data_IF_174936067853
#
_entry.id   IF_174936067853
#
_cell.length_a   1.000
_cell.length_b   1.000
_cell.length_c   1.000
_cell.angle_alpha   90.00
_cell.angle_beta   90.00
_cell.angle_gamma   90.00
#
_symmetry.space_group_name_H-M   'P 1'
#
loop_
_entity.id
_entity.type
_entity.pdbx_description
1 polymer ?
#
# COMPACT_ATOMS: atom_id res chain seq x y z
N UNK A 1 -7.10 -20.30 -0.79
CA UNK A 1 -8.06 -19.95 -0.66
C UNK A 1 -8.79 -18.83 -1.75
N UNK A 2 -10.14 -18.09 -1.62
CA UNK A 2 -10.99 -17.24 -2.32
C UNK A 2 -9.69 -16.33 -3.03
N UNK A 3 -9.38 -15.51 -1.72
CA UNK A 3 -9.02 -14.46 -1.54
C UNK A 3 -7.15 -14.45 -2.65
N UNK A 4 -6.74 -15.55 -2.81
CA UNK A 4 -5.30 -15.90 -2.97
C UNK A 4 -5.43 -16.02 -4.23
N UNK A 5 -6.49 -16.07 -4.98
CA UNK A 5 -6.67 -15.10 -6.62
C UNK A 5 -6.98 -13.69 -7.14
N UNK A 6 -7.26 -12.82 -5.75
CA UNK A 6 -7.63 -11.41 -5.80
C UNK A 6 -6.31 -10.62 -6.18
N UNK A 7 -6.19 -9.90 -7.18
CA UNK A 7 -5.41 -9.27 -7.65
C UNK A 7 -5.47 -7.22 -7.26
N UNK A 8 -6.31 -7.11 -7.14
CA UNK A 8 -6.55 -5.85 -6.93
C UNK A 8 -7.71 -5.87 -5.46
N UNK A 9 -7.44 -5.05 -4.79
CA UNK A 9 -8.49 -5.21 -3.29
C UNK A 9 -8.56 -3.22 -3.01
N UNK A 10 -9.42 -3.05 -2.67
CA UNK A 10 -10.13 -1.30 -1.99
C UNK A 10 -10.20 -1.92 -0.67
N UNK A 11 -9.78 -1.33 0.47
CA UNK A 11 -10.13 -1.09 1.58
C UNK A 11 -10.30 0.68 2.38
N UNK A 12 -11.68 0.88 2.43
CA UNK A 12 -12.18 2.24 2.49
C UNK A 12 -12.85 2.97 3.82
N UNK A 13 -12.82 1.32 4.79
CA UNK A 13 -13.25 1.28 5.60
C UNK A 13 -13.50 -0.03 6.31
N UNK A 14 -12.59 -0.70 7.38
CA UNK A 14 -12.93 -1.78 8.05
C UNK A 14 -12.43 -1.89 9.56
N UNK A 15 -13.15 -1.92 9.99
CA UNK A 15 -13.47 -2.46 11.99
C UNK A 15 -12.42 -3.29 11.98
N UNK A 16 -10.97 -3.53 12.24
CA UNK A 16 -10.73 -4.82 13.08
C UNK A 16 -9.54 -4.85 13.62
N UNK A 17 -9.14 -5.73 14.12
CA UNK A 17 -8.27 -5.66 15.08
C UNK A 17 -6.65 -6.04 14.38
N UNK A 18 -5.79 -5.41 14.89
CA UNK A 18 -4.37 -5.72 13.91
C UNK A 18 -3.71 -7.10 13.37
N UNK A 19 -4.76 -8.16 13.93
CA UNK A 19 -4.23 -9.62 13.77
C UNK A 19 -5.44 -9.77 12.64
N UNK A 20 -6.64 -9.42 12.62
CA UNK A 20 -7.68 -9.42 11.56
C UNK A 20 -6.70 -9.00 10.09
N UNK A 21 -5.86 -7.80 10.18
CA UNK A 21 -5.04 -6.98 8.99
C UNK A 21 -4.00 -8.41 8.74
N UNK A 22 -3.25 -8.66 9.66
CA UNK A 22 -2.38 -9.43 9.45
C UNK A 22 -2.62 -10.81 8.63
N UNK A 23 -3.94 -11.15 8.95
CA UNK A 23 -4.74 -12.43 8.55
C UNK A 23 -4.79 -12.45 6.90
N UNK A 24 -6.03 -11.28 6.74
CA UNK A 24 -5.91 -10.99 5.74
C UNK A 24 -4.68 -10.96 4.83
N UNK A 25 -3.94 -9.81 4.81
CA UNK A 25 -2.34 -9.57 4.34
C UNK A 25 -1.88 -11.38 3.84
N UNK A 26 -1.71 -12.05 4.28
CA UNK A 26 -1.54 -13.31 4.70
C UNK A 26 -2.12 -14.49 3.40
N UNK A 27 -3.56 -14.02 3.30
CA UNK A 27 -4.28 -14.56 2.07
C UNK A 27 -4.02 -14.28 0.77
N UNK A 28 -3.73 -13.00 0.95
CA UNK A 28 -3.45 -11.68 -0.32
C UNK A 28 -2.15 -11.99 -1.01
N UNK A 29 -1.92 -13.16 -1.31
CA UNK A 29 -0.09 -13.21 -1.97
C UNK A 29 -0.15 -12.93 -3.39
N UNK A 30 -1.21 -12.85 -3.97
CA UNK A 30 -1.27 -12.36 -5.52
C UNK A 30 -1.78 -10.65 -5.75
N UNK A 31 -2.01 -10.21 -4.52
CA UNK A 31 -2.41 -8.68 -4.83
C UNK A 31 -1.28 -7.83 -5.59
N UNK A 32 -2.02 -7.37 -6.66
CA UNK A 32 -0.84 -6.53 -7.38
C UNK A 32 -1.45 -5.03 -7.27
N UNK A 33 -2.23 -4.46 -6.44
CA UNK A 33 -2.84 -3.42 -6.32
C UNK A 33 -3.66 -3.18 -5.16
N UNK A 34 -3.13 -2.57 -4.09
CA UNK A 34 -3.83 -1.72 -3.41
C UNK A 34 -4.45 -0.74 -2.91
N UNK A 35 -5.83 -0.48 -2.41
CA UNK A 35 -6.18 1.00 -2.25
C UNK A 35 -7.34 1.26 -0.68
N UNK A 36 -6.05 1.76 -0.20
CA UNK A 36 -6.25 2.27 1.39
C UNK A 36 -6.61 3.44 1.29
N UNK A 37 -7.67 4.20 2.25
CA UNK A 37 -8.10 5.15 2.59
C UNK A 37 -7.77 5.23 3.91
N UNK A 38 -6.98 5.88 4.50
CA UNK A 38 -6.57 6.58 5.75
C UNK A 38 -7.08 7.17 6.65
N UNK A 39 -7.81 7.78 6.18
CA UNK A 39 -9.04 8.78 6.79
C UNK A 39 -9.28 8.07 7.52
N UNK A 40 -10.21 7.19 7.47
CA UNK A 40 -11.20 6.28 8.11
C UNK A 40 -10.88 4.77 8.14
N UNK A 41 -9.06 4.60 7.70
CA UNK A 41 -8.39 3.42 8.27
C UNK A 41 -7.44 3.73 9.63
N UNK A 42 -7.55 2.65 10.29
CA UNK A 42 -6.14 2.30 11.34
C UNK A 42 -4.75 2.84 10.23
N UNK A 43 -3.83 3.55 10.18
CA UNK A 43 -2.35 3.48 10.36
C UNK A 43 -1.61 2.03 10.34
N UNK A 44 -2.15 1.23 11.05
CA UNK A 44 -1.38 0.08 11.11
C UNK A 44 -2.14 -0.59 9.75
N UNK A 45 -2.85 -0.61 8.96
CA UNK A 45 -2.84 -0.89 7.68
C UNK A 45 -1.71 -0.85 6.71
N UNK A 46 -1.29 0.14 6.70
CA UNK A 46 0.29 0.67 5.94
C UNK A 46 1.64 0.31 6.60
N UNK A 47 1.31 0.58 8.24
CA UNK A 47 2.52 0.10 8.95
C UNK A 47 2.60 -1.30 8.41
N UNK A 48 1.89 -2.62 8.70
CA UNK A 48 1.89 -3.72 8.81
C UNK A 48 2.97 -3.98 7.17
N UNK A 49 2.41 -3.35 6.58
CA UNK A 49 3.01 -4.28 5.23
C UNK A 49 3.76 -3.51 4.95
N UNK A 50 4.81 -2.86 5.08
CA UNK A 50 5.86 -1.70 5.88
C UNK A 50 7.45 -2.87 6.77
N UNK A 51 6.35 -3.69 7.64
CA UNK A 51 7.48 -4.73 8.47
C UNK A 51 7.75 -5.77 7.73
N UNK A 52 8.81 -6.22 8.34
CA UNK A 52 9.00 -7.66 8.18
C UNK A 52 7.91 -8.56 8.29
N UNK A 53 8.08 -9.89 7.66
CA UNK A 53 6.76 -11.46 8.08
C UNK A 53 7.42 -12.46 7.95
N UNK A 54 7.41 -13.23 9.37
CA UNK A 54 8.32 -14.69 8.87
C UNK A 54 6.74 -15.56 8.77
N UNK A 55 6.77 -15.77 7.23
CA UNK A 55 5.46 -16.77 6.75
C UNK A 55 6.45 -18.08 6.53
N UNK A 56 5.98 -19.02 6.97
CA UNK A 56 6.89 -20.28 6.57
C UNK A 56 6.35 -20.97 5.43
N UNK A 57 7.44 -20.62 4.30
CA UNK A 57 7.25 -21.36 2.99
C UNK A 57 7.21 -19.74 2.03
N UNK A 58 6.69 -18.72 2.56
CA UNK A 58 6.19 -17.66 1.81
C UNK A 58 6.92 -16.16 1.98
N UNK A 59 8.03 -16.13 2.33
CA UNK A 59 9.38 -15.04 2.02
C UNK A 59 8.69 -14.48 3.07
N UNK A 60 9.83 -13.45 4.05
CA UNK A 60 10.02 -12.51 4.60
C UNK A 60 9.16 -11.10 4.49
N UNK A 61 8.20 -11.46 4.13
CA UNK A 61 7.18 -9.72 3.34
C UNK A 61 5.91 -10.05 3.11
N UNK A 62 4.89 -8.78 3.61
CA UNK A 62 3.86 -8.62 3.31
C UNK A 62 3.69 -8.44 1.80
N UNK A 63 2.53 -9.14 1.10
CA UNK A 63 1.89 -8.63 -0.07
C UNK A 63 3.08 -8.82 -0.77
N UNK A 64 3.92 -10.09 -1.74
CA UNK A 64 5.51 -9.96 -2.12
C UNK A 64 4.90 -9.43 -3.62
N UNK A 65 3.64 -9.06 -3.82
CA UNK A 65 3.44 -9.53 -5.86
C UNK A 65 2.44 -7.61 -5.62
N UNK A 66 2.68 -7.17 -4.67
CA UNK A 66 2.36 -5.47 -5.02
C UNK A 66 2.68 -4.78 -5.58
N UNK A 67 2.70 -4.09 -7.14
CA UNK A 67 3.11 -3.12 -7.47
C UNK A 67 2.50 -1.88 -7.54
N UNK A 68 1.20 -1.79 -7.19
CA UNK A 68 0.66 -0.64 -7.31
C UNK A 68 -0.20 -0.08 -5.68
N UNK A 69 0.03 0.87 -5.23
CA UNK A 69 -0.54 1.32 -3.85
C UNK A 69 -1.36 2.58 -4.05
N UNK A 70 -2.46 2.84 -3.87
CA UNK A 70 -3.38 3.78 -3.59
C UNK A 70 -3.56 4.29 -2.37
N UNK A 71 -3.41 5.60 -2.09
CA UNK A 71 -3.36 5.81 -1.03
C UNK A 71 -4.26 7.39 -0.28
N UNK A 72 -4.91 7.61 0.53
CA UNK A 72 -5.32 8.32 1.25
C UNK A 72 -5.18 8.85 2.43
N UNK A 73 -5.12 10.23 2.65
CA UNK A 73 -4.67 10.32 4.33
C UNK A 73 -3.40 9.79 5.01
N UNK A 74 -2.08 9.56 4.16
CA UNK A 74 -1.13 9.54 4.35
C UNK A 74 -0.30 10.61 4.35
N UNK A 75 0.98 10.74 5.65
CA UNK A 75 1.98 11.58 5.94
C UNK A 75 2.86 10.80 4.91
N UNK A 76 4.12 11.89 4.67
CA UNK A 76 4.80 11.40 3.54
C UNK A 76 6.15 10.84 4.11
N UNK A 77 6.07 11.06 5.17
CA UNK A 77 7.48 9.95 5.90
C UNK A 77 6.91 8.56 6.37
N UNK A 78 5.74 8.35 6.12
CA UNK A 78 4.94 7.39 6.55
C UNK A 78 5.21 6.16 5.03
N UNK A 79 5.38 6.80 3.61
CA UNK A 79 5.12 6.80 2.45
C UNK A 79 6.85 6.53 1.90
N UNK A 80 7.54 7.45 2.35
CA UNK A 80 8.85 7.55 2.34
C UNK A 80 9.27 5.79 2.87
N UNK A 81 8.74 5.47 4.55
CA UNK A 81 9.57 4.67 5.12
C UNK A 81 8.50 3.42 4.46
N UNK A 82 7.30 3.07 3.61
CA UNK A 82 6.89 1.97 3.07
C UNK A 82 7.84 1.39 1.74
N UNK A 83 8.23 2.66 0.88
CA UNK A 83 9.09 2.55 -0.36
C UNK A 83 10.14 2.30 -0.10
N UNK A 84 10.84 2.54 1.22
CA UNK A 84 12.25 2.51 1.47
C UNK A 84 12.19 0.59 1.89
N UNK A 85 11.79 0.75 2.65
CA UNK A 85 11.41 -1.02 3.40
C UNK A 85 10.86 -2.11 2.63
N UNK A 86 10.06 -1.31 1.36
CA UNK A 86 9.88 -2.60 0.03
C UNK A 86 11.06 -2.66 -0.26
N UNK A 87 11.48 -1.92 -1.09
CA UNK A 87 12.92 -1.62 -1.77
C UNK A 87 14.25 -2.58 -0.97
N UNK A 88 14.86 -2.74 0.15
CA UNK A 88 15.10 -3.23 1.01
C UNK A 88 14.91 -4.59 1.10
N UNK A 89 13.86 -5.16 1.13
CA UNK A 89 13.16 -6.24 0.96
C UNK A 89 12.77 -7.29 -0.45
N UNK A 90 13.55 -5.93 -1.23
CA UNK A 90 13.71 -6.97 -2.60
C UNK A 90 11.90 -6.79 -4.00
N UNK A 91 11.55 -6.11 -2.99
CA UNK A 91 10.32 -6.08 -3.60
C UNK A 91 9.41 -4.59 -3.81
N UNK A 92 10.21 -3.65 -5.05
CA UNK A 92 9.97 -2.74 -5.13
C UNK A 92 8.47 -2.44 -5.57
N UNK A 93 7.81 -1.06 -4.84
CA UNK A 93 6.79 -0.81 -5.69
C UNK A 93 7.04 -0.19 -6.54
N UNK A 94 6.08 -0.74 -7.76
CA UNK A 94 6.39 -0.08 -9.02
C UNK A 94 5.26 1.74 -9.35
N UNK A 95 3.76 1.51 -8.68
CA UNK A 95 3.54 2.70 -8.90
C UNK A 95 3.06 3.31 -7.61
N UNK A 96 3.06 4.27 -7.33
CA UNK A 96 2.36 5.55 -6.13
C UNK A 96 1.69 6.23 -6.32
N UNK A 97 0.05 6.11 -6.27
CA UNK A 97 -0.92 7.14 -6.41
C UNK A 97 -1.56 7.66 -4.61
N UNK A 98 -1.06 8.90 -4.96
CA UNK A 98 -1.48 9.70 -3.45
C UNK A 98 -1.98 10.40 -3.28
N UNK A 99 -3.33 10.92 -2.62
CA UNK A 99 -5.03 11.80 -2.81
C UNK A 99 -3.76 13.20 -3.16
N UNK A 100 -4.05 14.47 -3.21
CA UNK A 100 -3.64 15.36 -3.15
C UNK A 100 -3.74 15.95 -1.84
N UNK A 101 -5.17 15.45 -1.36
CA UNK A 101 -5.27 16.13 0.60
C UNK A 101 -4.37 15.56 1.39
N UNK A 102 -3.47 14.34 1.10
CA UNK A 102 -2.02 13.70 1.81
C UNK A 102 -1.61 15.19 2.32
N UNK A 103 -0.47 14.85 3.58
CA UNK A 103 -0.13 15.24 4.41
C UNK A 103 1.63 14.78 3.49
N UNK A 104 1.76 15.36 2.22
CA UNK A 104 3.19 15.30 1.55
C UNK A 104 3.68 16.76 1.67
N UNK A 105 5.01 17.17 1.94
CA UNK A 105 6.01 18.53 1.57
C UNK A 105 6.78 18.04 0.02
N UNK A 106 7.13 19.04 -0.25
CA UNK A 106 7.62 19.11 -1.24
C UNK A 106 8.76 18.22 -1.74
N UNK A 107 9.32 18.13 -0.83
CA UNK A 107 10.71 17.18 -0.66
C UNK A 107 10.50 15.33 -0.50
N UNK A 108 9.24 15.42 0.25
CA UNK A 108 8.42 14.28 0.18
C UNK A 108 8.15 13.85 -1.25
N UNK A 109 7.55 14.86 -1.93
CA UNK A 109 6.98 14.57 -3.33
C UNK A 109 8.42 14.38 -4.23
N UNK A 110 9.21 15.24 -4.20
CA UNK A 110 10.68 14.68 -5.12
C UNK A 110 11.23 13.38 -4.46
N UNK A 111 11.24 12.87 -3.34
CA UNK A 111 11.97 11.53 -3.00
C UNK A 111 10.82 10.47 -3.53
N UNK A 112 9.72 10.77 -3.62
CA UNK A 112 8.68 9.47 -4.08
C UNK A 112 9.00 9.42 -5.45
N UNK A 113 9.05 10.58 -6.36
CA UNK A 113 9.21 10.49 -7.44
C UNK A 113 10.63 9.65 -8.20
N UNK A 114 11.75 9.82 -7.02
CA UNK A 114 13.00 9.27 -7.45
C UNK A 114 13.11 7.82 -7.27
N UNK A 115 12.01 7.23 -6.31
CA UNK A 115 11.78 6.02 -5.85
C UNK A 115 11.03 4.99 -5.65
N UNK A 116 10.04 5.79 -6.73
CA UNK A 116 8.94 4.84 -7.62
C UNK A 116 9.16 5.27 -9.21
N UNK A 117 8.92 3.84 -10.02
CA UNK A 117 8.68 4.39 -11.29
C UNK A 117 7.47 5.09 -12.03
N UNK A 118 6.13 5.38 -10.74
CA UNK A 118 4.91 6.29 -11.24
C UNK A 118 4.56 6.64 -10.39
N UNK A 119 4.61 8.20 -9.98
CA UNK A 119 4.37 8.86 -8.43
C UNK A 119 3.21 9.64 -9.39
N UNK A 120 1.89 9.75 -9.11
CA UNK A 120 0.96 11.01 -9.49
C UNK A 120 0.05 11.17 -8.55
N UNK A 121 -0.34 12.39 -8.62
CA UNK A 121 -1.05 12.79 -7.84
C UNK A 121 -2.54 12.67 -8.25
N UNK A 122 -3.94 12.12 -7.54
CA UNK A 122 -4.97 12.21 -7.70
C UNK A 122 -6.40 13.16 -7.17
N UNK A 123 -7.03 13.18 -7.86
CA UNK A 123 -8.59 13.97 -7.06
C UNK A 123 -9.80 13.30 -6.59
N UNK A 124 -9.80 13.34 -5.71
CA UNK A 124 -11.64 12.44 -5.50
C UNK A 124 -11.20 10.71 -5.38
N UNK A 125 -12.56 10.37 -5.32
CA UNK A 125 -12.71 8.93 -5.53
C UNK A 125 -13.04 8.21 -6.80
N UNK A 126 -13.10 9.42 -7.79
CA UNK A 126 -13.22 9.30 -9.40
C UNK A 126 -11.90 8.47 -9.77
N UNK A 127 -11.24 8.84 -9.71
CA UNK A 127 -10.16 8.39 -10.38
C UNK A 127 -10.20 6.72 -10.50
N UNK A 128 -10.61 5.94 -9.56
CA UNK A 128 -11.17 4.48 -10.02
C UNK A 128 -12.49 3.98 -10.35
N UNK A 129 -13.17 4.61 -11.44
CA UNK A 129 -14.09 4.50 -12.66
C UNK A 129 -13.28 3.98 -13.48
N UNK A 130 -11.92 4.41 -13.82
CA UNK A 130 -11.36 4.15 -15.51
C UNK A 130 -10.71 3.14 -16.04
N UNK A 131 -10.20 2.53 -15.04
CA UNK A 131 -9.59 1.48 -15.14
C UNK A 131 -9.88 -0.05 -14.64
N UNK A 132 -10.88 -0.79 -15.37
CA UNK A 132 -11.26 -2.28 -15.26
C UNK A 132 -10.08 -2.55 -16.02
#
# INVERSE_FOLDING_TARGET
>A
SLASRLESLEISTLPCEVECIKTLYRELQNLRSLNLSLYFLDPYFLDIISTPCTLPGRGDIWLPRLATLYVYGAFGIALRRFVLQRKEAGVPLNSLYVNRDCGLDDEDVDWLKENVNTFEFFDGEEYFRFRR
#
